data_IF_331147145232
#
_entry.id   IF_331147145232
#
_cell.length_a   1.000
_cell.length_b   1.000
_cell.length_c   1.000
_cell.angle_alpha   90.00
_cell.angle_beta   90.00
_cell.angle_gamma   90.00
#
_symmetry.space_group_name_H-M   'P 1'
#
loop_
_entity.id
_entity.type
_entity.pdbx_description
1 polymer ?
#
# COMPACT_ATOMS: atom_id res chain seq x y z
N UNK A 1 15.30 3.22 -1.92
CA UNK A 1 15.23 3.08 -0.23
C UNK A 1 15.59 3.94 0.91
N UNK A 2 14.29 4.17 1.56
CA UNK A 2 14.72 4.95 2.69
C UNK A 2 14.49 3.80 3.84
N UNK A 3 15.38 4.24 5.04
CA UNK A 3 15.40 3.25 6.05
C UNK A 3 15.26 4.40 7.36
N UNK A 4 15.08 4.16 8.86
CA UNK A 4 15.25 4.70 9.79
C UNK A 4 14.61 6.22 9.95
N UNK A 5 13.26 6.15 9.03
CA UNK A 5 12.78 7.50 9.59
C UNK A 5 12.09 7.35 10.49
N UNK A 6 12.39 8.77 11.55
CA UNK A 6 12.12 9.54 12.41
C UNK A 6 11.33 10.42 12.09
N UNK A 7 10.69 11.14 11.26
CA UNK A 7 10.20 12.11 10.66
C UNK A 7 9.10 12.34 9.63
N UNK A 8 7.79 11.73 10.10
CA UNK A 8 7.39 11.64 8.47
C UNK A 8 7.35 12.85 7.78
N UNK A 9 7.40 12.65 6.11
CA UNK A 9 7.07 13.55 5.16
C UNK A 9 6.67 13.55 3.80
N UNK A 10 5.87 14.37 3.62
CA UNK A 10 4.96 14.11 2.28
C UNK A 10 5.16 15.23 0.85
N UNK A 11 5.71 14.48 0.27
CA UNK A 11 5.99 14.65 -0.87
C UNK A 11 5.04 14.60 -1.84
N UNK A 12 4.65 16.23 -2.71
CA UNK A 12 3.29 16.09 -3.91
C UNK A 12 3.76 15.86 -5.21
N UNK A 13 3.34 15.16 -6.04
CA UNK A 13 3.73 15.28 -7.37
C UNK A 13 2.05 15.46 -8.29
N UNK A 14 2.59 16.64 -8.81
CA UNK A 14 1.43 17.06 -9.28
C UNK A 14 1.72 16.75 -10.53
N UNK A 15 0.38 16.74 -11.61
CA UNK A 15 0.12 16.74 -12.90
C UNK A 15 0.28 17.94 -13.59
N UNK A 16 0.42 17.79 -14.55
CA UNK A 16 0.13 19.60 -15.61
C UNK A 16 -1.07 20.06 -15.49
N UNK A 17 -1.21 20.99 -15.21
CA UNK A 17 -2.02 21.99 -14.43
C UNK A 17 -3.51 21.56 -15.95
N UNK A 18 -2.68 21.96 -17.00
CA UNK A 18 -3.81 21.46 -17.79
C UNK A 18 -4.37 20.11 -17.94
N UNK A 19 -3.69 18.96 -17.64
CA UNK A 19 -4.16 18.11 -17.41
C UNK A 19 -5.07 17.27 -16.36
N UNK A 20 -4.98 18.27 -15.37
CA UNK A 20 -5.38 18.01 -13.93
C UNK A 20 -6.79 17.91 -13.72
N UNK A 21 -7.08 16.34 -13.37
CA UNK A 21 -8.60 15.71 -12.94
C UNK A 21 -9.07 16.59 -11.33
N UNK A 22 -8.47 16.87 -10.52
CA UNK A 22 -8.80 16.93 -9.12
C UNK A 22 -8.69 16.22 -8.33
N UNK A 23 -8.81 15.11 -8.78
CA UNK A 23 -8.07 13.36 -8.16
C UNK A 23 -6.95 13.73 -7.67
N UNK A 24 -6.86 13.34 -6.01
CA UNK A 24 -5.53 12.83 -5.28
C UNK A 24 -5.24 11.69 -4.78
N UNK A 25 -4.12 11.10 -4.34
CA UNK A 25 -3.47 9.77 -4.30
C UNK A 25 -2.15 10.23 -3.08
N UNK A 26 -2.62 9.42 -1.72
CA UNK A 26 -1.88 9.40 -0.98
C UNK A 26 -1.30 8.26 -1.40
N UNK A 27 0.18 8.07 -1.78
CA UNK A 27 0.91 6.60 -2.18
C UNK A 27 1.61 6.16 -0.82
N UNK A 28 1.75 5.26 -0.20
CA UNK A 28 2.38 4.52 1.37
C UNK A 28 3.22 3.73 0.48
N UNK A 29 4.44 3.78 0.20
CA UNK A 29 5.05 2.46 0.14
C UNK A 29 5.55 1.25 1.08
N UNK A 30 5.72 0.27 0.39
CA UNK A 30 5.82 -1.04 1.72
C UNK A 30 7.70 -0.90 1.73
N UNK A 31 7.53 -1.54 2.82
CA UNK A 31 9.19 -2.56 3.40
C UNK A 31 8.79 -2.95 4.83
N UNK A 32 7.81 -3.55 5.13
CA UNK A 32 7.71 -4.24 6.34
C UNK A 32 7.99 -3.10 7.53
N UNK A 33 7.20 -1.88 7.40
CA UNK A 33 7.79 -1.11 8.27
C UNK A 33 9.20 -1.10 9.05
N UNK A 34 10.40 -1.29 8.15
CA UNK A 34 11.79 -1.18 8.78
C UNK A 34 12.46 -0.44 7.02
N UNK A 35 11.94 -0.36 6.16
CA UNK A 35 12.22 0.57 4.98
C UNK A 35 11.11 0.82 4.11
N UNK A 36 11.44 1.66 3.31
CA UNK A 36 10.54 2.27 2.35
C UNK A 36 11.29 2.07 0.83
N UNK A 37 10.32 1.31 -0.22
CA UNK A 37 10.48 1.27 -1.52
C UNK A 37 10.29 2.62 -2.27
N UNK A 38 10.86 3.70 -1.77
CA UNK A 38 10.54 4.70 -2.59
C UNK A 38 10.62 5.12 -3.52
N UNK A 39 11.28 3.95 -4.54
CA UNK A 39 11.45 3.69 -6.27
C UNK A 39 10.78 3.82 -6.93
N UNK A 40 10.45 2.34 -6.56
CA UNK A 40 9.49 1.21 -7.16
C UNK A 40 7.60 1.08 -6.66
N UNK A 41 7.51 1.42 -5.79
CA UNK A 41 6.00 1.89 -4.78
C UNK A 41 5.76 3.21 -4.69
N UNK A 42 6.78 4.28 -4.76
CA UNK A 42 6.36 5.64 -4.40
C UNK A 42 6.38 6.26 -5.47
N UNK A 43 7.76 6.68 -6.14
CA UNK A 43 8.34 7.27 -7.26
C UNK A 43 7.50 7.32 -8.57
N UNK A 44 7.52 5.99 -8.93
CA UNK A 44 7.07 5.48 -10.32
C UNK A 44 5.63 5.68 -10.38
N UNK A 45 4.95 5.22 -9.29
CA UNK A 45 3.73 4.93 -8.90
C UNK A 45 3.09 6.60 -9.35
N UNK A 46 3.61 7.51 -8.21
CA UNK A 46 2.99 9.21 -8.06
C UNK A 46 3.36 9.18 -9.73
N UNK A 47 4.75 9.43 -10.14
CA UNK A 47 5.07 10.23 -11.42
C UNK A 47 3.31 9.22 -12.72
N UNK A 48 3.38 7.90 -12.59
CA UNK A 48 2.41 7.64 -13.38
C UNK A 48 0.96 8.20 -13.22
N UNK A 49 0.74 8.18 -11.54
CA UNK A 49 -0.70 9.07 -11.42
C UNK A 49 -0.38 10.36 -12.52
N UNK A 50 0.18 11.10 -11.26
CA UNK A 50 0.60 12.91 -12.19
C UNK A 50 0.49 12.68 -13.85
N UNK A 51 1.09 11.63 -14.53
CA UNK A 51 0.78 11.62 -16.16
C UNK A 51 -0.55 11.39 -16.46
N UNK A 52 -1.51 11.51 -15.52
CA UNK A 52 -2.70 10.72 -15.92
C UNK A 52 -3.64 12.09 -15.15
N UNK A 53 -3.11 13.20 -14.55
CA UNK A 53 -4.07 13.60 -14.46
C UNK A 53 -4.22 14.42 -12.76
N UNK A 54 -3.49 13.12 -12.25
CA UNK A 54 -4.22 12.47 -10.67
C UNK A 54 -2.61 13.23 -9.64
N UNK A 55 -2.93 14.28 -8.52
CA UNK A 55 -2.16 14.30 -8.13
C UNK A 55 -1.70 13.41 -6.97
N UNK A 56 -0.71 13.13 -6.98
CA UNK A 56 -0.34 11.94 -5.82
C UNK A 56 0.97 12.62 -4.68
N UNK A 57 0.75 11.75 -3.75
CA UNK A 57 1.26 12.58 -2.26
C UNK A 57 1.97 11.06 -1.78
N UNK A 58 3.42 11.51 -2.13
CA UNK A 58 4.31 10.34 -1.65
C UNK A 58 4.50 10.30 -0.02
N UNK A 59 3.54 9.65 0.56
CA UNK A 59 3.92 9.47 2.25
C UNK A 59 5.26 8.76 2.58
N UNK A 60 6.02 9.29 2.76
CA UNK A 60 7.16 8.88 3.73
C UNK A 60 7.05 9.11 5.54
N UNK A 61 6.39 7.25 6.11
CA UNK A 61 6.07 7.28 7.46
C UNK A 61 6.94 6.93 8.32
N UNK A 62 7.49 7.04 9.55
CA UNK A 62 7.73 6.97 10.68
C UNK A 62 8.00 4.77 10.37
N UNK A 63 9.54 4.61 10.95
CA UNK A 63 9.89 3.63 10.74
C UNK A 63 10.57 2.60 11.73
N UNK A 64 10.07 1.81 12.08
CA UNK A 64 10.98 0.61 13.26
C UNK A 64 12.47 0.84 12.64
N UNK A 65 12.89 1.02 13.51
CA UNK A 65 14.66 1.53 13.44
C UNK A 65 15.36 0.12 13.00
N UNK A 66 16.36 0.25 12.00
CA UNK A 66 16.88 -0.94 11.32
C UNK A 66 18.64 -0.33 11.94
N UNK A 67 19.36 -1.98 11.38
CA UNK A 67 20.65 -1.15 11.71
C UNK A 67 21.53 -0.06 11.14
N UNK A 68 22.61 0.76 11.44
CA UNK A 68 23.00 1.73 10.96
C UNK A 68 23.83 1.51 9.45
N UNK A 69 24.47 0.83 9.55
CA UNK A 69 25.49 -0.22 8.52
C UNK A 69 24.13 -0.51 7.34
N UNK A 70 24.00 -0.63 6.13
CA UNK A 70 23.50 -0.91 5.13
C UNK A 70 24.43 -2.09 4.96
N UNK A 71 25.22 -2.68 5.03
CA UNK A 71 25.43 -4.25 4.54
C UNK A 71 24.99 -5.32 6.06
N UNK A 72 25.04 -4.90 7.11
CA UNK A 72 24.23 -5.34 8.18
C UNK A 72 23.01 -5.25 8.10
N UNK A 73 22.19 -4.15 7.39
CA UNK A 73 20.95 -4.37 7.53
C UNK A 73 20.52 -5.69 6.58
N UNK A 74 21.23 -5.42 5.10
CA UNK A 74 20.80 -6.41 3.87
C UNK A 74 21.07 -7.96 4.59
N UNK A 75 22.14 -7.82 5.42
CA UNK A 75 22.68 -9.66 5.86
C UNK A 75 21.79 -9.97 6.67
N UNK A 76 20.73 -9.26 7.77
CA UNK A 76 19.73 -9.16 8.76
C UNK A 76 18.01 -9.47 7.34
N UNK A 77 17.85 -8.69 6.68
CA UNK A 77 17.40 -8.96 5.72
C UNK A 77 17.06 -9.73 4.91
N UNK A 78 18.10 -10.47 4.46
CA UNK A 78 18.53 -11.84 3.72
C UNK A 78 17.86 -13.04 5.03
N UNK A 79 18.66 -13.11 5.84
CA UNK A 79 17.89 -14.25 6.85
C UNK A 79 16.48 -14.71 7.46
N UNK A 80 16.09 -13.36 6.92
CA UNK A 80 14.24 -13.13 7.33
C UNK A 80 13.93 -13.40 5.91
N UNK A 81 13.74 -13.17 4.41
CA UNK A 81 13.07 -13.77 3.90
C UNK A 81 13.61 -14.75 2.52
N UNK A 82 14.51 -15.41 3.62
CA UNK A 82 14.95 -17.18 3.31
C UNK A 82 13.44 -17.78 2.72
N UNK A 83 13.95 -18.41 1.47
CA UNK A 83 12.89 -19.46 1.16
C UNK A 83 12.62 -20.39 2.95
N UNK A 84 11.16 -20.63 2.95
CA UNK A 84 10.47 -21.41 3.84
C UNK A 84 10.97 -22.87 3.74
N UNK A 85 11.24 -23.16 5.41
CA UNK A 85 12.32 -24.34 5.06
C UNK A 85 11.10 -25.28 4.34
N UNK A 86 12.23 -25.97 3.86
CA UNK A 86 11.65 -26.95 2.68
C UNK A 86 10.92 -28.08 3.64
N UNK A 87 9.12 -28.25 3.62
CA UNK A 87 8.45 -29.77 4.05
C UNK A 87 8.92 -29.65 5.36
N UNK A 88 8.50 -29.61 6.63
CA UNK A 88 7.61 -30.20 7.49
C UNK A 88 6.49 -29.89 7.92
N UNK A 89 5.18 -30.52 7.03
CA UNK A 89 4.20 -30.01 7.91
C UNK A 89 3.90 -29.43 9.08
N UNK A 90 3.54 -28.47 9.54
CA UNK A 90 3.45 -27.98 11.09
C UNK A 90 2.74 -28.81 11.78
N UNK A 91 2.71 -29.44 13.16
CA UNK A 91 2.20 -30.16 13.81
C UNK A 91 0.08 -30.21 13.80
N UNK A 92 -0.18 -30.73 13.41
CA UNK A 92 -1.99 -29.88 13.61
C UNK A 92 -1.94 -29.45 15.29
N UNK A 93 -2.20 -28.24 15.48
CA UNK A 93 -2.35 -28.35 16.68
C UNK A 93 -2.19 -26.66 17.35
N UNK A 94 -1.19 -25.68 16.47
CA UNK A 94 -1.11 -24.09 17.23
C UNK A 94 -0.44 -23.30 15.95
N UNK A 95 -1.33 -23.00 14.87
CA UNK A 95 0.00 -21.71 14.45
C UNK A 95 0.60 -21.36 15.15
N UNK A 96 1.68 -20.81 14.75
CA UNK A 96 3.11 -20.25 15.35
C UNK A 96 2.24 -18.58 15.67
N UNK A 97 2.20 -18.47 17.04
CA UNK A 97 1.78 -16.68 17.23
C UNK A 97 2.27 -15.77 16.40
N UNK A 98 1.11 -15.00 15.56
CA UNK A 98 1.36 -14.10 14.40
C UNK A 98 2.37 -13.09 15.10
N UNK A 99 3.48 -12.83 14.27
CA UNK A 99 4.22 -11.63 14.87
C UNK A 99 3.37 -10.57 15.41
N UNK A 100 2.78 -9.90 16.92
CA UNK A 100 2.08 -9.42 17.20
C UNK A 100 2.14 -8.29 16.37
N UNK A 101 0.61 -7.54 16.31
CA UNK A 101 0.00 -6.38 15.43
C UNK A 101 0.77 -5.37 15.26
N UNK A 102 2.08 -5.07 14.75
CA UNK A 102 2.49 -4.05 15.12
C UNK A 102 2.12 -2.88 15.24
N UNK A 103 1.94 -2.26 16.40
CA UNK A 103 1.41 -1.05 16.90
C UNK A 103 2.02 0.48 15.36
N UNK A 104 0.74 0.80 14.89
CA UNK A 104 0.57 1.54 13.71
C UNK A 104 0.12 2.84 14.09
N UNK A 105 0.08 3.41 15.58
CA UNK A 105 -0.34 4.06 15.59
C UNK A 105 0.85 5.48 15.36
N UNK A 106 1.42 5.52 15.21
CA UNK A 106 2.62 6.05 14.55
C UNK A 106 2.49 6.38 13.53
N UNK A 107 2.15 5.16 12.67
CA UNK A 107 1.83 5.38 11.25
C UNK A 107 0.54 6.31 11.19
N UNK A 108 -0.05 5.97 11.87
CA UNK A 108 -1.71 6.06 11.82
C UNK A 108 -1.61 7.36 11.56
N UNK A 109 -0.65 8.09 12.83
CA UNK A 109 -0.51 9.71 13.05
C UNK A 109 -0.28 10.41 11.54
N UNK A 110 0.77 9.67 11.48
CA UNK A 110 1.69 10.47 10.41
C UNK A 110 0.40 10.58 8.42
N UNK A 111 -0.14 9.34 8.51
CA UNK A 111 -1.18 9.10 7.34
C UNK A 111 -2.27 10.27 7.68
N UNK A 112 -2.85 10.64 9.04
CA UNK A 112 -3.80 11.70 9.10
C UNK A 112 -3.10 12.76 9.48
N UNK A 113 -1.80 13.32 9.40
CA UNK A 113 -1.47 14.19 9.58
C UNK A 113 -0.95 14.77 8.12
N UNK A 114 -0.86 13.76 7.01
CA UNK A 114 -0.38 13.78 6.07
C UNK A 114 -2.12 13.97 4.85
N UNK A 115 -2.98 13.36 5.68
CA UNK A 115 -4.33 13.46 5.01
C UNK A 115 -4.62 15.18 5.47
N UNK A 116 -4.30 15.47 6.78
CA UNK A 116 -5.13 17.26 6.76
C UNK A 116 -4.35 18.07 6.57
N UNK A 117 -2.58 18.24 5.85
CA UNK A 117 -1.93 18.82 5.12
C UNK A 117 -2.64 19.05 3.50
N UNK A 118 -3.16 17.90 3.06
CA UNK A 118 -3.55 17.67 1.82
C UNK A 118 -5.07 18.71 1.57
N UNK A 119 -5.70 18.08 2.82
CA UNK A 119 -7.05 18.85 2.76
C UNK A 119 -6.94 20.50 3.39
N UNK A 120 -5.72 21.23 4.01
CA UNK A 120 -5.42 22.61 4.01
C UNK A 120 -4.76 23.18 2.64
N UNK A 121 -4.71 22.23 2.16
CA UNK A 121 -3.59 23.20 0.46
C UNK A 121 -3.94 22.72 -0.64
N UNK A 122 -5.23 21.85 -0.53
CA UNK A 122 -6.14 20.77 -1.73
C UNK A 122 -6.36 22.55 -2.64
N UNK A 123 -6.29 23.17 -2.16
CA UNK A 123 -7.02 24.64 -3.69
C UNK A 123 -5.56 25.11 -3.93
N UNK A 124 -4.32 24.99 -3.14
CA UNK A 124 -2.89 25.72 -4.11
C UNK A 124 -2.69 24.54 -4.79
N UNK A 125 -3.30 22.68 -4.59
CA UNK A 125 -2.61 21.96 -5.25
C UNK A 125 -3.70 21.48 -6.77
N UNK A 126 -5.15 21.97 -6.79
CA UNK A 126 -6.01 22.16 -7.31
C UNK A 126 -6.76 20.48 -6.93
N UNK A 127 -6.88 20.26 -6.05
CA UNK A 127 -7.10 18.97 -5.56
C UNK A 127 -8.68 19.45 -4.87
N UNK A 128 -9.53 18.48 -5.52
CA UNK A 128 -10.92 18.11 -4.74
C UNK A 128 -11.05 16.87 -3.79
N UNK A 129 -11.73 17.80 -2.49
CA UNK A 129 -10.88 16.94 -1.73
C UNK A 129 -12.17 16.02 -1.00
N UNK A 130 -13.28 15.71 -2.06
CA UNK A 130 -14.23 14.78 -1.90
C UNK A 130 -13.57 13.88 -2.89
N UNK A 131 -12.21 13.78 -4.08
CA UNK A 131 -12.16 12.69 -4.46
C UNK A 131 -10.83 12.63 -4.55
N UNK A 132 -10.24 12.31 -2.96
CA UNK A 132 -8.90 12.03 -2.02
C UNK A 132 -8.51 10.72 -1.83
N UNK A 133 -8.47 9.65 -2.46
CA UNK A 133 -7.81 8.36 -2.04
C UNK A 133 -6.55 8.05 -1.51
N UNK A 134 -6.42 6.49 -0.92
CA UNK A 134 -4.65 6.25 -0.54
C UNK A 134 -4.88 4.90 -1.19
N UNK A 135 -3.71 4.72 -1.42
CA UNK A 135 -3.22 3.82 -2.22
C UNK A 135 -1.63 3.18 -1.14
N UNK A 136 -1.74 1.71 -1.11
CA UNK A 136 -0.25 1.59 -0.10
C UNK A 136 0.00 -0.02 -0.72
N UNK A 137 1.46 0.10 -0.45
CA UNK A 137 2.09 -1.64 -1.00
C UNK A 137 2.06 -1.84 0.07
N UNK A 138 2.92 -3.35 0.42
CA UNK A 138 2.78 -4.35 1.21
C UNK A 138 2.32 -3.81 2.78
N UNK A 139 3.35 -2.82 3.16
CA UNK A 139 3.25 -2.81 4.63
C UNK A 139 2.47 -1.10 4.52
N UNK A 140 2.56 0.02 3.14
CA UNK A 140 1.61 0.77 2.91
C UNK A 140 0.29 0.30 2.64
N UNK A 141 0.49 -1.27 2.39
CA UNK A 141 -1.23 -1.72 2.38
C UNK A 141 -2.04 -1.79 4.05
N UNK A 142 -1.11 -2.47 4.95
CA UNK A 142 -1.36 -2.45 5.68
C UNK A 142 -1.35 -1.55 6.37
N UNK A 143 -0.68 -0.51 6.42
CA UNK A 143 -1.09 1.20 6.95
C UNK A 143 -2.45 2.10 6.03
N UNK A 144 -2.92 1.74 4.91
CA UNK A 144 -3.90 1.94 4.05
C UNK A 144 -5.18 1.28 4.79
N UNK A 145 -5.34 -0.35 4.91
CA UNK A 145 -6.17 -0.89 5.96
C UNK A 145 -6.03 -0.52 6.91
N UNK A 146 -4.76 0.14 7.99
CA UNK A 146 -5.40 0.41 9.01
C UNK A 146 -5.81 1.77 9.42
N UNK A 147 -5.84 2.85 8.93
CA UNK A 147 -6.43 4.16 8.79
C UNK A 147 -7.42 4.00 8.16
N UNK A 148 -8.08 3.26 7.50
CA UNK A 148 -9.34 3.10 6.75
C UNK A 148 -10.48 2.47 8.05
N UNK A 149 -10.07 1.12 8.63
CA UNK A 149 -10.45 1.10 9.68
C UNK A 149 -10.70 1.53 11.37
N UNK A 150 -9.62 2.21 11.40
CA UNK A 150 -9.28 3.56 12.91
C UNK A 150 -9.06 4.49 12.85
N UNK A 151 -9.07 5.29 11.50
CA UNK A 151 -8.87 6.62 11.64
C UNK A 151 -10.01 7.74 12.30
N UNK A 152 -10.17 8.43 12.61
CA UNK A 152 -11.24 9.14 12.76
C UNK A 152 -11.39 10.82 11.89
N UNK A 153 -10.15 10.57 11.21
CA UNK A 153 -10.46 12.08 11.03
C UNK A 153 -10.16 12.24 8.77
N UNK A 154 -9.50 10.53 8.56
CA UNK A 154 -9.58 10.73 6.95
C UNK A 154 -11.11 10.03 6.89
N UNK A 155 -11.44 10.70 5.63
CA UNK A 155 -12.59 10.62 5.17
C UNK A 155 -11.66 10.24 3.24
N UNK A 156 -11.65 8.90 3.02
CA UNK A 156 -11.06 8.58 1.24
C UNK A 156 -12.46 8.49 0.77
N UNK A 157 -12.02 8.70 -0.69
CA UNK A 157 -12.97 8.73 -1.73
C UNK A 157 -12.81 6.98 -1.98
N UNK A 158 -11.90 6.38 -1.86
CA UNK A 158 -11.27 5.04 -1.99
C UNK A 158 -10.17 4.77 -2.04
N UNK A 159 -9.59 3.42 -1.47
CA UNK A 159 -8.76 2.61 -1.62
C UNK A 159 -8.33 1.70 -2.13
N UNK A 160 -7.05 1.60 -2.35
CA UNK A 160 -5.84 0.68 -3.07
C UNK A 160 -5.20 0.02 -2.10
N UNK A 161 -5.58 -1.20 -1.55
CA UNK A 161 -4.46 -2.05 -0.32
C UNK A 161 -3.44 -3.21 -1.41
N UNK A 162 -2.64 -2.64 -2.30
CA UNK A 162 -1.68 -3.87 -3.16
C UNK A 162 -0.84 -4.87 -2.34
N UNK A 163 -1.26 -5.37 -3.34
CA UNK A 163 -0.42 -6.98 -2.27
C UNK A 163 -0.47 -7.49 -0.75
N UNK A 164 -1.26 -6.45 -0.36
CA UNK A 164 -1.52 -6.52 1.19
C UNK A 164 -1.95 -7.63 2.44
N UNK A 165 -2.40 -7.87 2.71
CA UNK A 165 -3.19 -8.47 4.25
C UNK A 165 -4.31 -9.35 3.29
N UNK A 166 -4.88 -10.59 3.32
CA UNK A 166 -5.70 -10.49 2.36
C UNK A 166 -7.07 -11.44 3.59
N UNK A 167 -6.53 -11.12 5.26
CA UNK A 167 -7.45 -11.98 6.11
C UNK A 167 -8.80 -11.10 6.52
N UNK A 168 -9.53 -11.55 6.69
CA UNK A 168 -11.20 -11.05 6.86
C UNK A 168 -11.06 -9.43 8.17
N UNK A 169 -11.68 -8.85 8.11
CA UNK A 169 -12.02 -7.98 8.68
C UNK A 169 -13.23 -7.08 9.09
N UNK A 170 -13.35 -6.70 9.90
CA UNK A 170 -14.86 -5.43 10.02
C UNK A 170 -14.64 -4.31 9.33
N UNK A 171 -15.45 -4.46 8.85
CA UNK A 171 -15.46 -3.12 7.18
C UNK A 171 -16.90 -2.34 8.40
N UNK A 172 -16.32 -1.05 8.46
CA UNK A 172 -17.29 -0.07 8.44
C UNK A 172 -18.41 0.35 7.73
N UNK A 173 -19.44 0.71 8.49
CA UNK A 173 -20.79 1.12 7.17
C UNK A 173 -20.05 2.02 5.98
N UNK A 174 -19.29 3.19 6.66
CA UNK A 174 -18.91 4.14 5.54
C UNK A 174 -17.54 3.74 4.78
N UNK A 175 -17.26 2.37 4.88
CA UNK A 175 -15.87 2.52 4.14
C UNK A 175 -16.10 2.53 2.75
N UNK A 176 -14.77 2.94 1.91
CA UNK A 176 -14.60 3.53 0.70
C UNK A 176 -14.85 2.24 -0.01
N UNK A 177 -15.17 2.91 -1.83
CA UNK A 177 -14.52 1.33 -2.53
C UNK A 177 -13.25 1.10 -2.21
N UNK A 178 -12.66 -0.05 -2.99
CA UNK A 178 -11.68 -0.58 -2.57
C UNK A 178 -11.10 -1.51 -3.77
N UNK A 179 -9.87 -0.72 -4.22
CA UNK A 179 -8.99 -1.87 -5.52
C UNK A 179 -7.95 -2.54 -4.64
N UNK A 180 -8.12 -4.29 -5.05
CA UNK A 180 -7.00 -4.72 -4.56
C UNK A 180 -6.37 -5.64 -5.83
N UNK A 181 -5.07 -5.44 -5.54
CA UNK A 181 -4.77 -6.60 -6.37
C UNK A 181 -2.89 -7.28 -6.15
N UNK A 182 -3.25 -8.09 -6.35
CA UNK A 182 -2.19 -9.41 -6.04
C UNK A 182 -1.58 -10.58 -6.58
N UNK A 183 -0.38 -10.84 -6.92
CA UNK A 183 0.02 -12.14 -7.50
C UNK A 183 0.04 -13.77 -7.30
N UNK A 184 -0.56 -14.81 -7.74
CA UNK A 184 -1.20 -15.85 -6.71
C UNK A 184 0.19 -16.79 -6.64
N UNK A 185 1.47 -16.34 -7.13
CA UNK A 185 2.88 -16.93 -6.74
C UNK A 185 3.42 -15.50 -5.71
N UNK A 186 2.57 -14.67 -5.22
CA UNK A 186 3.27 -14.19 -4.13
C UNK A 186 3.51 -15.05 -2.77
N UNK A 187 4.96 -14.79 -2.12
CA UNK A 187 5.05 -15.64 -1.01
C UNK A 187 4.44 -15.39 0.32
N UNK A 188 3.65 -14.28 0.27
CA UNK A 188 2.79 -13.66 1.77
C UNK A 188 1.70 -13.80 0.96
N UNK A 189 1.49 -14.51 0.40
CA UNK A 189 -0.51 -14.51 -0.15
C UNK A 189 -0.52 -16.28 0.25
N UNK A 190 -1.52 -16.94 0.69
CA UNK A 190 -1.81 -17.99 1.75
C UNK A 190 -3.58 -18.74 0.95
N UNK A 191 -3.68 -17.89 -0.13
CA UNK A 191 -5.22 -18.25 -0.51
C UNK A 191 -6.29 -17.82 -0.01
N UNK A 192 -6.12 -17.26 0.51
CA UNK A 192 -6.90 -16.21 1.54
C UNK A 192 -7.46 -15.00 0.81
N UNK A 193 -8.84 -14.84 0.63
CA UNK A 193 -9.84 -13.76 0.42
C UNK A 193 -10.67 -12.93 1.36
N UNK A 194 -10.54 -13.32 2.35
CA UNK A 194 -10.72 -12.90 3.72
C UNK A 194 -11.55 -11.54 3.68
N UNK A 195 -10.28 -10.37 3.20
CA UNK A 195 -10.76 -8.60 3.28
C UNK A 195 -11.52 -8.75 1.66
N UNK A 196 -11.69 -9.16 0.29
CA UNK A 196 -12.79 -9.14 -0.41
C UNK A 196 -13.85 -9.27 -0.10
N UNK A 197 -13.91 -11.10 0.71
CA UNK A 197 -15.00 -11.29 0.88
C UNK A 197 -15.94 -10.15 2.17
N UNK A 198 -15.49 -9.54 3.05
CA UNK A 198 -16.07 -9.02 4.30
C UNK A 198 -15.81 -7.58 3.31
N UNK A 199 -15.52 -6.97 2.24
CA UNK A 199 -15.93 -5.63 1.56
C UNK A 199 -17.42 -6.15 0.89
N UNK A 200 -17.55 -7.04 0.03
CA UNK A 200 -18.34 -7.41 -0.35
C UNK A 200 -20.14 -7.68 0.44
N UNK A 201 -19.40 -8.42 1.17
CA UNK A 201 -20.83 -8.91 2.40
C UNK A 201 -21.30 -7.82 3.25
N UNK A 202 -19.88 -6.59 3.29
CA UNK A 202 -20.77 -5.13 3.73
C UNK A 202 -21.01 -4.58 2.96
N UNK A 203 -21.55 -4.88 1.78
CA UNK A 203 -22.29 -3.79 0.69
C UNK A 203 -21.51 -2.89 -0.08
N UNK A 204 -20.09 -3.39 0.27
CA UNK A 204 -19.47 -1.86 -0.01
C UNK A 204 -18.68 -2.76 -1.56
N UNK A 205 -18.67 -1.56 -2.36
CA UNK A 205 -18.04 -1.87 -4.00
C UNK A 205 -16.08 -2.30 -4.05
N UNK A 206 -16.21 -3.33 -4.50
CA UNK A 206 -14.78 -3.41 -4.47
C UNK A 206 -14.65 -4.27 -5.41
N UNK A 207 -12.98 -4.32 -6.78
CA UNK A 207 -12.47 -4.47 -7.76
C UNK A 207 -11.45 -5.21 -6.84
N UNK A 208 -11.17 -6.81 -7.73
CA UNK A 208 -9.88 -7.84 -7.32
C UNK A 208 -9.50 -8.17 -8.47
N UNK A 209 -8.05 -8.06 -8.79
CA UNK A 209 -7.61 -8.75 -9.18
C UNK A 209 -6.42 -10.08 -8.46
N UNK A 210 -6.42 -11.05 -9.18
CA UNK A 210 -5.33 -11.98 -8.86
C UNK A 210 -4.73 -12.37 -10.07
N UNK A 211 -3.91 -12.37 -10.71
CA UNK A 211 -2.56 -12.46 -11.53
C UNK A 211 -1.96 -13.87 -10.85
N UNK A 212 -1.97 -14.43 -12.63
CA UNK A 212 -0.85 -15.88 -11.99
C UNK A 212 0.47 -16.01 -11.49
N UNK A 213 0.81 -14.83 -12.12
CA UNK A 213 2.47 -14.34 -12.12
C UNK A 213 2.77 -12.87 -11.68
N UNK A 214 3.85 -12.75 -11.22
CA UNK A 214 4.07 -11.31 -10.59
C UNK A 214 5.10 -11.26 -9.15
N UNK A 215 4.88 -12.06 -8.61
CA UNK A 215 5.53 -12.01 -6.94
C UNK A 215 5.29 -11.02 -6.69
N UNK A 216 6.10 -11.10 -5.17
CA UNK A 216 5.76 -9.58 -3.86
C UNK A 216 6.49 -8.46 -4.73
N UNK A 217 5.67 -7.42 -4.45
CA UNK A 217 6.45 -6.21 -4.61
C UNK A 217 6.73 -5.78 -5.97
N UNK A 218 6.01 -6.00 -6.91
CA UNK A 218 5.97 -5.80 -8.43
C UNK A 218 6.02 -4.30 -8.79
N UNK A 219 5.21 -3.83 -8.42
CA UNK A 219 4.97 -2.01 -8.25
C UNK A 219 4.35 -2.03 -9.73
N UNK A 220 4.35 -1.47 -10.79
CA UNK A 220 3.69 -1.02 -11.74
C UNK A 220 4.26 -1.96 -12.60
N UNK A 221 4.86 -3.01 -12.47
CA UNK A 221 5.50 -4.22 -12.78
C UNK A 221 6.77 -3.75 -13.72
N UNK A 222 7.45 -4.74 -14.52
CA UNK A 222 8.72 -4.59 -15.16
C UNK A 222 8.56 -4.80 -16.39
N UNK A 223 8.84 -3.46 -17.17
CA UNK A 223 8.59 -3.58 -18.76
C UNK A 223 8.66 -3.92 -19.56
N UNK A 224 9.88 -5.56 -19.65
CA UNK A 224 10.20 -6.57 -20.53
C UNK A 224 9.66 -8.16 -19.86
N UNK A 225 8.47 -7.69 -18.73
CA UNK A 225 7.83 -8.84 -17.99
C UNK A 225 6.97 -9.16 -19.23
N UNK A 226 6.50 -10.62 -19.21
CA UNK A 226 5.12 -10.79 -20.19
C UNK A 226 4.23 -10.12 -19.18
N UNK A 227 3.10 -10.22 -20.15
CA UNK A 227 1.58 -9.91 -19.08
C UNK A 227 1.12 -10.28 -17.84
N UNK A 228 1.64 -9.84 -16.88
CA UNK A 228 2.06 -10.51 -15.60
C UNK A 228 1.20 -9.29 -14.94
N UNK A 229 0.91 -9.23 -13.55
CA UNK A 229 0.75 -8.65 -12.80
C UNK A 229 1.95 -7.46 -12.91
N UNK A 230 1.43 -5.69 -12.91
CA UNK A 230 1.84 -4.67 -13.31
C UNK A 230 2.33 -4.46 -14.45
N UNK A 231 2.24 -5.18 -15.20
CA UNK A 231 1.58 -4.53 -16.97
C UNK A 231 1.42 -3.35 -17.47
N UNK A 232 1.97 -2.47 -18.31
CA UNK A 232 0.90 -1.43 -18.98
C UNK A 232 -0.18 -2.05 -18.87
N UNK A 233 -0.64 -3.18 -19.18
CA UNK A 233 -1.98 -3.49 -20.04
C UNK A 233 -2.79 -4.09 -18.56
N UNK A 234 -2.56 -4.57 -17.40
CA UNK A 234 -2.49 -5.09 -16.38
C UNK A 234 -3.46 -3.54 -15.80
N UNK A 235 -2.94 -2.50 -16.48
CA UNK A 235 -3.33 -1.12 -15.03
C UNK A 235 -4.40 -0.45 -15.69
N UNK A 236 -5.03 -0.66 -16.75
CA UNK A 236 -6.56 -0.13 -17.14
C UNK A 236 -7.75 -0.13 -16.24
N UNK A 237 -7.43 -1.20 -15.49
CA UNK A 237 -8.30 -0.28 -14.05
C UNK A 237 -8.60 0.78 -13.24
N UNK A 238 -7.75 1.83 -13.65
CA UNK A 238 -6.89 3.05 -12.95
C UNK A 238 -7.57 4.56 -13.85
N UNK A 239 -8.49 3.92 -14.93
CA UNK A 239 -9.13 5.56 -15.54
C UNK A 239 -10.64 5.60 -15.16
#
# INVERSE_FOLDING_TARGET
MARNVSTATLTPLLPDPAEANGAAVIVAPGGAFRWLSMNNEGWKVARALADRGIAAFVLKYRLQPTEPSLDDFRERMSQGFGPPPSSSEPPAGEAPPRPGRSDLSNQLADAEAAYAILLERASEWGVDTDRTGMIGFPAGAGLTMHSTLHSKTMTLAFIGPIYGGMGPVEVPEDAPPMFNVLASDDFLFRGQFGVIKSWFDAGRPVEFHLYQNGGHGFGLGYPDAPATAGSPSSCTGWT
#
